data_IF_421592959907
#
_entry.id   IF_421592959907
#
_cell.length_a   1.000
_cell.length_b   1.000
_cell.length_c   1.000
_cell.angle_alpha   90.00
_cell.angle_beta   90.00
_cell.angle_gamma   90.00
#
_symmetry.space_group_name_H-M   'P 1'
#
loop_
_entity.id
_entity.type
_entity.pdbx_description
1 polymer ?
#
# COMPACT_ATOMS: atom_id res chain seq x y z
N UNK A 1 -11.36 -21.56 -5.90
CA UNK A 1 -11.87 -21.19 -4.31
C UNK A 1 -11.93 -20.01 -4.01
N UNK A 2 -13.10 -19.60 -3.14
CA UNK A 2 -13.21 -17.94 -2.93
C UNK A 2 -12.64 -18.03 -1.73
N UNK A 3 -11.78 -16.84 -1.22
CA UNK A 3 -11.22 -16.36 -0.70
C UNK A 3 -12.29 -15.15 -0.14
N UNK A 4 -12.19 -15.09 1.60
CA UNK A 4 -13.17 -13.98 1.97
C UNK A 4 -11.99 -13.05 3.24
N UNK A 5 -12.12 -12.34 3.17
CA UNK A 5 -11.12 -11.19 4.78
C UNK A 5 -11.95 -9.84 4.49
N UNK A 6 -12.63 -9.53 5.69
CA UNK A 6 -12.84 -8.66 7.00
C UNK A 6 -11.84 -7.51 7.03
N UNK A 7 -12.24 -6.54 5.98
CA UNK A 7 -11.31 -5.64 6.01
C UNK A 7 -11.66 -4.12 7.54
N UNK A 8 -11.23 -4.15 8.77
CA UNK A 8 -12.15 -3.24 9.52
C UNK A 8 -13.62 -3.68 9.41
N UNK A 9 -14.46 -4.65 9.04
CA UNK A 9 -16.01 -4.27 9.35
C UNK A 9 -16.32 -4.62 8.02
N UNK A 10 -15.58 -4.24 6.63
CA UNK A 10 -15.77 -4.69 4.72
C UNK A 10 -15.37 -6.13 4.65
N UNK A 11 -16.14 -6.60 4.51
CA UNK A 11 -16.57 -8.21 3.67
C UNK A 11 -15.76 -7.97 2.36
N UNK A 12 -14.99 -8.64 2.47
CA UNK A 12 -14.52 -8.47 0.48
C UNK A 12 -14.51 -10.19 -0.02
N UNK A 13 -14.83 -10.38 -0.97
CA UNK A 13 -14.71 -12.01 -1.60
C UNK A 13 -14.26 -11.40 -3.09
N UNK A 14 -13.18 -12.91 -3.06
CA UNK A 14 -12.00 -12.67 -4.30
C UNK A 14 -12.15 -14.22 -4.81
N UNK A 15 -12.07 -14.49 -6.12
CA UNK A 15 -11.15 -15.77 -6.57
C UNK A 15 -9.85 -16.04 -6.14
N UNK A 16 -9.37 -17.00 -5.52
CA UNK A 16 -8.30 -17.45 -5.07
C UNK A 16 -6.72 -17.38 -6.18
N UNK A 17 -7.95 -17.60 -7.42
CA UNK A 17 -6.84 -17.50 -8.60
C UNK A 17 -5.66 -16.14 -8.82
N UNK A 18 -6.59 -15.60 -8.51
CA UNK A 18 -5.64 -14.19 -8.58
C UNK A 18 -4.23 -13.87 -7.35
N UNK A 19 -4.39 -14.73 -6.55
CA UNK A 19 -3.36 -15.24 -5.55
C UNK A 19 -1.78 -15.70 -6.06
N UNK A 20 -2.28 -16.23 -7.81
CA UNK A 20 -0.99 -17.66 -8.12
C UNK A 20 -0.22 -16.53 -8.74
N UNK A 21 -0.30 -15.23 -9.24
CA UNK A 21 0.47 -14.44 -9.89
C UNK A 21 1.32 -13.92 -9.14
N UNK A 22 1.52 -13.34 -7.65
CA UNK A 22 1.77 -12.77 -6.84
C UNK A 22 2.51 -13.29 -5.85
N UNK A 23 3.85 -13.92 -5.97
CA UNK A 23 4.48 -14.72 -5.06
C UNK A 23 4.81 -13.38 -4.44
N UNK A 24 4.71 -13.87 -2.33
CA UNK A 24 5.49 -12.83 -1.63
C UNK A 24 4.44 -11.58 -1.28
N UNK A 25 3.59 -11.59 -1.36
CA UNK A 25 3.00 -10.37 -0.79
C UNK A 25 1.78 -11.08 0.75
N UNK A 26 1.36 -9.90 1.21
CA UNK A 26 0.66 -10.35 2.48
C UNK A 26 -0.69 -11.02 2.36
N UNK A 27 -1.29 -10.41 1.09
CA UNK A 27 -2.76 -11.24 0.61
C UNK A 27 -2.10 -12.89 0.67
N UNK A 28 -1.51 -12.97 -0.18
CA UNK A 28 -1.07 -14.76 -0.48
C UNK A 28 -0.93 -15.11 0.97
N UNK A 29 0.09 -14.67 1.64
CA UNK A 29 0.69 -15.24 2.83
C UNK A 29 -0.64 -15.26 3.83
N UNK A 30 -1.53 -14.86 4.08
CA UNK A 30 -3.27 -15.07 4.94
C UNK A 30 -3.63 -16.28 4.00
N UNK A 31 -3.61 -16.37 3.02
CA UNK A 31 -4.42 -17.54 2.69
C UNK A 31 -3.97 -18.68 1.31
N UNK A 32 -2.81 -19.66 2.53
CA UNK A 32 -1.75 -20.81 1.88
C UNK A 32 -2.55 -21.50 1.25
N UNK A 33 -2.03 -22.12 0.25
CA UNK A 33 -2.62 -23.74 -0.31
C UNK A 33 -3.09 -24.63 0.25
N UNK A 34 -4.45 -25.00 -0.29
CA UNK A 34 -5.38 -25.99 0.71
C UNK A 34 -5.35 -26.90 1.00
N UNK A 35 -3.74 -27.61 1.42
CA UNK A 35 -3.71 -28.94 1.92
C UNK A 35 -3.77 -28.92 3.64
N UNK A 36 -3.38 -27.83 4.03
CA UNK A 36 -3.75 -27.42 5.53
C UNK A 36 -4.89 -26.93 6.20
N UNK A 37 -6.33 -26.81 5.85
CA UNK A 37 -7.65 -26.01 6.44
C UNK A 37 -8.71 -26.06 5.94
N UNK A 38 -10.17 -27.37 6.29
CA UNK A 38 -11.14 -27.35 6.11
C UNK A 38 -11.43 -25.94 6.39
N UNK A 39 -12.75 -25.94 5.11
CA UNK A 39 -13.44 -24.39 5.38
C UNK A 39 -12.70 -22.96 5.79
N UNK A 40 -12.14 -22.23 4.89
CA UNK A 40 -11.34 -21.52 5.30
C UNK A 40 -12.05 -20.42 6.03
N UNK A 41 -12.22 -20.10 6.94
CA UNK A 41 -12.59 -19.11 8.08
C UNK A 41 -12.51 -17.43 7.56
N UNK A 42 -13.54 -16.43 7.52
CA UNK A 42 -13.04 -15.58 6.93
C UNK A 42 -11.86 -14.71 8.06
N UNK A 43 -10.78 -13.86 7.30
CA UNK A 43 -10.01 -13.57 7.44
C UNK A 43 -10.30 -12.30 7.95
N UNK A 44 -10.46 -11.27 9.51
CA UNK A 44 -10.17 -10.17 9.97
C UNK A 44 -8.49 -9.26 9.64
N UNK A 45 -8.76 -8.61 9.18
CA UNK A 45 -7.95 -7.51 9.28
C UNK A 45 -8.30 -6.13 9.36
N UNK A 46 -7.70 -5.20 10.75
CA UNK A 46 -7.44 -4.45 11.16
C UNK A 46 -6.71 -2.57 10.49
N UNK A 47 -7.66 -3.15 8.69
CA UNK A 47 -6.63 -1.79 8.46
C UNK A 47 -7.74 -1.05 7.13
N UNK A 48 -7.45 -0.09 6.21
CA UNK A 48 -8.43 0.84 5.73
C UNK A 48 -8.84 -0.41 4.56
N UNK A 49 -10.41 -0.37 4.90
CA UNK A 49 -10.93 -1.04 3.74
C UNK A 49 -11.02 -0.26 2.20
N UNK A 50 -10.84 1.18 2.60
CA UNK A 50 -11.09 2.00 1.19
C UNK A 50 -9.71 1.94 0.45
N UNK A 51 -8.37 1.63 1.18
CA UNK A 51 -7.33 1.43 0.07
C UNK A 51 -7.22 -0.30 -0.17
N UNK A 52 -7.99 -0.85 0.43
CA UNK A 52 -7.62 -2.78 0.42
C UNK A 52 -8.58 -2.88 -1.22
N UNK A 53 -9.60 -1.88 -1.48
CA UNK A 53 -10.31 -1.96 -2.72
C UNK A 53 -9.88 -1.75 -3.50
N UNK A 54 -8.55 -0.94 -3.67
CA UNK A 54 -7.79 -0.46 -4.79
C UNK A 54 -6.46 -1.82 -4.53
N UNK A 55 -6.01 -2.24 -3.72
CA UNK A 55 -5.11 -3.18 -3.81
C UNK A 55 -5.39 -4.16 -3.88
N UNK A 56 -6.74 -4.96 -3.81
CA UNK A 56 -7.66 -5.81 -3.91
C UNK A 56 -7.69 -6.00 -5.80
N UNK A 57 -7.99 -4.87 -6.14
CA UNK A 57 -7.98 -4.51 -7.35
C UNK A 57 -7.18 -5.20 -8.32
N UNK A 58 -5.44 -4.48 -7.52
CA UNK A 58 -4.10 -4.74 -7.80
C UNK A 58 -3.89 -6.22 -8.74
N UNK A 59 -4.63 -7.34 -7.80
CA UNK A 59 -4.58 -8.58 -7.67
C UNK A 59 -4.66 -9.33 -8.36
N UNK A 60 -6.14 -8.40 -9.51
CA UNK A 60 -7.22 -8.59 -10.15
C UNK A 60 -6.77 -8.49 -11.70
N UNK A 61 -6.53 -7.48 -11.45
CA UNK A 61 -5.95 -6.70 -12.64
C UNK A 61 -4.45 -6.40 -13.34
N UNK A 62 -3.72 -6.49 -12.42
CA UNK A 62 -2.47 -6.33 -12.75
C UNK A 62 -2.22 -4.67 -12.38
N UNK A 63 -2.97 -4.10 -12.19
CA UNK A 63 -3.21 -2.45 -12.32
C UNK A 63 -3.03 -1.96 -11.04
N UNK A 64 -2.43 -1.21 -10.60
CA UNK A 64 -2.58 -0.38 -9.29
C UNK A 64 -2.55 0.81 -9.49
N UNK A 65 -3.32 1.28 -8.80
CA UNK A 65 -4.06 2.51 -9.01
C UNK A 65 -4.17 3.13 -7.72
N UNK A 66 -4.25 4.37 -7.08
CA UNK A 66 -4.10 5.14 -5.79
C UNK A 66 -5.63 5.30 -5.90
N UNK A 67 -6.40 5.25 -4.89
CA UNK A 67 -7.63 6.08 -4.56
C UNK A 67 -7.52 7.44 -4.73
N UNK A 68 -8.49 8.34 -5.15
CA UNK A 68 -8.44 9.83 -5.31
C UNK A 68 -8.59 10.32 -4.10
N UNK A 69 -9.22 9.67 -3.35
CA UNK A 69 -9.62 10.13 -1.56
C UNK A 69 -8.97 9.90 -1.19
N UNK A 70 -7.89 9.21 -0.80
CA UNK A 70 -6.78 8.78 -0.18
C UNK A 70 -5.86 10.08 -0.17
N UNK A 71 -4.98 10.13 0.57
CA UNK A 71 -3.96 10.54 0.41
C UNK A 71 -2.25 9.68 0.54
N UNK A 72 -1.88 10.45 -0.20
CA UNK A 72 -0.46 9.35 -1.14
C UNK A 72 0.42 9.16 -0.07
N UNK A 73 0.75 9.36 1.11
CA UNK A 73 1.19 8.76 2.49
C UNK A 73 0.37 8.07 2.86
N UNK A 74 -0.74 7.86 3.12
CA UNK A 74 -1.44 6.86 4.11
C UNK A 74 -1.64 5.99 2.88
N UNK A 75 -1.88 6.37 1.30
CA UNK A 75 -2.22 4.40 0.67
C UNK A 75 -0.43 3.92 0.69
N UNK A 76 0.78 4.88 0.32
CA UNK A 76 1.81 4.33 0.86
C UNK A 76 2.29 3.39 2.05
N UNK A 77 1.86 3.82 3.39
CA UNK A 77 1.68 3.39 4.37
C UNK A 77 1.03 1.50 4.04
N UNK A 78 -0.36 1.54 3.35
CA UNK A 78 -1.20 0.92 3.59
C UNK A 78 -0.23 -0.64 2.46
N UNK A 79 0.31 0.00 0.76
CA UNK A 79 1.08 -0.46 -0.05
C UNK A 79 2.45 -1.66 1.14
N UNK A 80 2.90 -0.88 1.61
CA UNK A 80 4.20 -1.36 2.40
C UNK A 80 3.48 -2.33 3.18
N UNK A 81 2.54 -2.12 3.89
CA UNK A 81 1.52 -3.04 4.62
C UNK A 81 1.54 -4.44 3.91
N UNK A 82 0.96 -4.38 2.66
CA UNK A 82 0.21 -5.17 2.15
C UNK A 82 1.85 -6.07 0.82
N UNK A 83 2.40 -5.19 1.20
CA UNK A 83 3.88 -6.02 0.57
C UNK A 83 3.73 -5.85 -0.90
N UNK A 84 2.90 -4.90 -1.69
CA UNK A 84 2.52 -4.13 -2.60
C UNK A 84 3.61 -3.11 -3.77
N UNK A 85 4.36 -2.94 -4.60
CA UNK A 85 5.61 -2.16 -4.72
C UNK A 85 4.88 -1.05 -5.10
N UNK A 86 5.61 -0.05 -5.07
CA UNK A 86 5.01 0.92 -5.18
C UNK A 86 5.17 1.66 -6.83
N UNK A 87 6.41 0.89 -7.28
CA UNK A 87 6.89 0.92 -8.67
C UNK A 87 6.37 0.33 -9.28
N UNK A 88 4.71 -0.67 -9.33
CA UNK A 88 3.79 -0.91 -9.95
C UNK A 88 2.62 -0.16 -10.33
N UNK A 89 2.94 0.37 -9.54
CA UNK A 89 1.73 2.00 -9.87
C UNK A 89 1.90 2.63 -11.09
N UNK A 90 0.70 2.70 -11.87
CA UNK A 90 0.12 3.36 -12.83
C UNK A 90 0.53 4.64 -13.09
N UNK A 91 1.82 5.28 -14.22
CA UNK A 91 1.67 6.43 -14.55
C UNK A 91 0.73 7.72 -14.59
N UNK A 92 -0.75 7.20 -14.96
CA UNK A 92 -2.20 8.28 -14.09
C UNK A 92 -1.92 8.27 -12.36
N UNK A 93 -1.20 7.75 -11.89
CA UNK A 93 -1.71 7.86 -10.23
C UNK A 93 -0.02 8.77 -9.79
N UNK A 94 0.87 7.72 -10.18
CA UNK A 94 2.31 7.97 -9.56
C UNK A 94 2.99 9.34 -9.33
N UNK A 95 2.17 10.33 -9.96
CA UNK A 95 2.71 12.02 -10.10
C UNK A 95 1.50 12.60 -8.77
N UNK A 96 0.85 11.97 -8.39
CA UNK A 96 0.40 12.08 -7.19
C UNK A 96 1.31 11.62 -6.07
N UNK A 97 1.77 10.84 -5.72
CA UNK A 97 2.95 9.94 -5.06
C UNK A 97 4.21 10.92 -5.27
N UNK A 98 4.64 11.37 -6.63
CA UNK A 98 5.71 11.97 -6.83
C UNK A 98 6.22 13.07 -6.38
N UNK A 99 5.11 14.23 -6.31
CA UNK A 99 4.75 15.27 -5.81
C UNK A 99 5.01 15.56 -4.88
N UNK A 100 4.42 14.33 -4.06
CA UNK A 100 4.72 14.39 -2.67
C UNK A 100 5.79 14.07 -2.05
N UNK A 101 6.90 13.43 -2.22
CA UNK A 101 8.23 12.48 -2.38
C UNK A 101 8.86 14.20 -2.30
N UNK A 102 8.65 14.86 -3.88
CA UNK A 102 9.49 15.73 -3.92
C UNK A 102 9.31 17.02 -3.17
N UNK A 103 8.01 17.00 -3.11
CA UNK A 103 8.10 18.32 -1.17
C UNK A 103 8.64 17.89 -0.05
N UNK A 104 9.08 16.66 -0.17
CA UNK A 104 9.83 16.43 1.57
C UNK A 104 11.37 16.23 1.28
N UNK A 105 11.39 16.31 -0.20
CA UNK A 105 13.27 16.49 -0.62
C UNK A 105 13.10 17.77 -0.34
N UNK A 106 12.45 18.60 -0.88
CA UNK A 106 12.54 19.79 -0.86
C UNK A 106 12.44 20.69 0.36
N UNK A 107 11.71 19.95 1.61
CA UNK A 107 11.60 20.61 3.00
C UNK A 107 12.93 19.80 3.86
N UNK A 108 13.17 18.72 3.44
CA UNK A 108 14.52 18.39 3.44
C UNK A 108 15.51 19.22 3.28
N UNK A 109 16.09 19.38 2.62
CA UNK A 109 17.10 20.49 1.79
C UNK A 109 16.87 21.70 2.53
N UNK A 110 16.00 22.29 2.44
CA UNK A 110 15.39 23.51 2.86
C UNK A 110 15.76 23.83 4.56
N UNK A 111 15.78 22.44 5.29
CA UNK A 111 15.50 22.41 6.97
C UNK A 111 17.39 22.44 7.02
N UNK A 112 17.60 21.28 6.01
CA UNK A 112 19.40 21.23 6.24
C UNK A 112 19.94 22.46 5.93
N UNK A 113 19.38 23.06 4.49
CA UNK A 113 20.77 24.55 4.74
C UNK A 113 20.15 25.26 5.78
N UNK A 114 18.97 25.86 6.34
CA UNK A 114 18.76 26.25 7.63
C UNK A 114 19.25 26.33 8.90
N UNK A 115 19.57 24.76 9.00
CA UNK A 115 20.41 24.26 10.19
C UNK A 115 21.61 24.07 10.01
N UNK A 116 22.44 24.26 8.45
CA UNK A 116 23.76 24.62 8.62
C UNK A 116 23.97 26.09 8.72
N UNK A 117 22.97 27.12 8.13
CA UNK A 117 23.22 28.23 8.12
C UNK A 117 23.31 28.68 10.12
N UNK A 118 21.94 28.38 10.92
CA UNK A 118 21.66 28.59 12.60
C UNK A 118 23.19 28.12 13.28
N UNK A 119 23.83 26.67 12.42
CA UNK A 119 24.97 26.25 13.07
C UNK A 119 26.78 27.43 12.91
N UNK A 120 26.34 27.94 11.40
CA UNK A 120 27.21 28.89 11.03
C UNK A 120 26.90 30.39 12.02
N UNK A 121 25.62 30.56 12.23
CA UNK A 121 25.72 31.85 13.38
C UNK A 121 26.23 31.71 14.57
N UNK A 122 26.12 30.34 15.09
CA UNK A 122 26.38 30.39 16.28
C UNK A 122 28.18 30.17 16.48
N UNK A 123 29.16 30.23 15.52
CA UNK A 123 30.68 30.23 15.44
C UNK A 123 31.13 31.82 15.35
N UNK A 124 30.13 32.78 15.28
CA UNK A 124 30.85 34.71 15.50
C UNK A 124 29.88 35.15 16.27
#
# INVERSE_FOLDING_TARGET
MRGKINVSGVLFEFDGKVLENFPHHTLVDLFPPAESVGNRAEVFVGRSAETFAAILGYYQTGELHMPTTVCPQAFRRELDFWKVPVEDMQTCCSYRLGIFFLQFLNVFLFVSFLSFSVLLSSFN
#
